data_IF_358010413503
#
_entry.id   IF_358010413503
#
_cell.length_a   1.000
_cell.length_b   1.000
_cell.length_c   1.000
_cell.angle_alpha   90.00
_cell.angle_beta   90.00
_cell.angle_gamma   90.00
#
_symmetry.space_group_name_H-M   'P 1'
#
loop_
_entity.id
_entity.type
_entity.pdbx_description
1 polymer ?
#
# COMPACT_ATOMS: atom_id res chain seq x y z
N UNK A 1 14.73 34.16 -36.35
CA UNK A 1 14.80 35.18 -35.35
C UNK A 1 14.36 36.67 -35.19
N UNK A 2 13.25 37.30 -35.21
CA UNK A 2 13.41 38.84 -36.06
C UNK A 2 13.77 39.30 -34.59
N UNK A 3 13.72 40.69 -34.21
CA UNK A 3 14.33 41.28 -33.33
C UNK A 3 12.98 41.55 -32.30
N UNK A 4 11.92 41.17 -32.80
CA UNK A 4 10.77 40.89 -31.89
C UNK A 4 10.62 40.00 -31.02
N UNK A 5 10.86 38.94 -31.78
CA UNK A 5 11.29 37.57 -31.14
C UNK A 5 12.36 37.82 -30.04
N UNK A 6 13.41 38.13 -30.55
CA UNK A 6 14.46 37.99 -29.30
C UNK A 6 14.12 38.94 -27.95
N UNK A 7 13.31 40.24 -28.39
CA UNK A 7 13.12 41.45 -27.03
C UNK A 7 12.15 40.47 -26.57
N UNK A 8 11.30 39.77 -26.98
CA UNK A 8 9.84 38.83 -26.39
C UNK A 8 11.09 38.14 -25.15
N UNK A 9 11.87 37.03 -26.09
CA UNK A 9 12.67 36.01 -25.25
C UNK A 9 13.39 36.31 -23.74
N UNK A 10 13.90 38.06 -24.08
CA UNK A 10 14.93 38.71 -23.27
C UNK A 10 13.51 38.95 -21.81
N UNK A 11 12.60 39.94 -22.16
CA UNK A 11 11.53 39.99 -21.27
C UNK A 11 11.12 38.95 -20.28
N UNK A 12 10.71 37.88 -21.13
CA UNK A 12 10.23 36.45 -20.83
C UNK A 12 11.41 35.81 -19.69
N UNK A 13 12.78 35.79 -20.06
CA UNK A 13 13.71 35.32 -18.61
C UNK A 13 14.01 36.31 -17.61
N UNK A 14 13.96 37.93 -17.99
CA UNK A 14 13.70 38.39 -16.77
C UNK A 14 12.62 38.16 -15.77
N UNK A 15 11.48 38.01 -16.65
CA UNK A 15 10.06 37.40 -15.54
C UNK A 15 10.48 35.93 -14.75
N UNK A 16 10.69 35.38 -15.33
CA UNK A 16 11.44 33.75 -14.69
C UNK A 16 12.82 33.96 -14.13
N UNK A 17 13.60 34.60 -13.95
CA UNK A 17 14.38 34.94 -13.41
C UNK A 17 14.01 35.78 -11.84
N UNK A 18 13.17 36.41 -11.57
CA UNK A 18 12.67 37.48 -10.44
C UNK A 18 11.54 36.13 -9.65
N UNK A 19 10.40 35.76 -10.82
CA UNK A 19 9.55 35.10 -9.63
C UNK A 19 9.94 33.93 -9.32
N UNK A 20 11.62 33.50 -9.47
CA UNK A 20 11.83 32.39 -8.78
C UNK A 20 12.55 32.60 -7.54
N UNK A 21 12.75 34.01 -6.97
CA UNK A 21 13.03 34.61 -5.85
C UNK A 21 11.93 34.53 -4.52
N UNK A 22 10.70 34.30 -5.56
CA UNK A 22 9.36 34.08 -4.40
C UNK A 22 9.42 32.72 -4.06
N UNK A 23 8.78 32.31 -3.22
CA UNK A 23 8.56 30.94 -2.35
C UNK A 23 7.00 30.98 -2.15
N UNK A 24 6.14 31.17 -1.80
CA UNK A 24 4.81 31.22 -1.52
C UNK A 24 3.81 31.90 -2.88
N UNK A 25 2.93 31.84 -2.67
CA UNK A 25 1.13 31.93 -3.58
C UNK A 25 1.35 33.70 -3.13
N UNK A 26 1.11 34.35 -2.45
CA UNK A 26 0.97 35.50 -1.85
C UNK A 26 1.60 35.87 -2.51
N UNK A 27 3.05 36.11 -2.22
CA UNK A 27 4.45 36.72 -2.87
C UNK A 27 4.39 36.96 -4.31
N UNK A 28 3.82 35.63 -4.93
CA UNK A 28 3.79 35.01 -6.11
C UNK A 28 3.01 36.51 -6.83
N UNK A 29 1.48 36.62 -6.53
CA UNK A 29 0.42 37.11 -6.84
C UNK A 29 0.18 38.40 -6.59
N UNK A 30 0.97 38.99 -5.14
CA UNK A 30 1.40 40.38 -4.76
C UNK A 30 2.11 41.03 -5.84
N UNK A 31 3.19 40.34 -6.40
CA UNK A 31 4.31 40.88 -7.33
C UNK A 31 4.02 40.71 -8.87
N UNK A 32 3.56 39.49 -8.96
CA UNK A 32 2.63 40.07 -10.33
C UNK A 32 1.33 41.11 -10.37
N UNK A 33 0.77 41.52 -9.42
CA UNK A 33 0.09 43.00 -9.26
C UNK A 33 0.57 43.98 -9.63
N UNK A 34 1.20 44.48 -8.70
CA UNK A 34 2.54 45.55 -8.83
C UNK A 34 3.31 45.98 -10.06
N UNK A 35 3.80 44.87 -11.07
CA UNK A 35 3.86 44.62 -12.41
C UNK A 35 3.39 44.51 -13.46
N UNK A 36 2.00 44.77 -13.20
CA UNK A 36 1.01 44.06 -14.40
C UNK A 36 1.55 42.86 -14.84
N UNK A 37 1.52 41.83 -14.38
CA UNK A 37 1.90 40.79 -15.37
C UNK A 37 0.91 39.38 -15.19
N UNK A 38 -0.40 39.89 -14.42
CA UNK A 38 -1.07 39.11 -13.76
C UNK A 38 -1.61 38.30 -15.60
N UNK A 39 -1.62 38.37 -16.57
CA UNK A 39 -2.13 37.57 -17.51
C UNK A 39 -0.82 36.69 -17.92
N UNK A 40 0.36 36.77 -17.58
CA UNK A 40 1.81 36.49 -17.75
C UNK A 40 1.66 34.77 -17.71
N UNK A 41 1.82 34.35 -18.71
CA UNK A 41 1.75 32.62 -18.69
C UNK A 41 3.31 32.00 -17.76
N UNK A 42 3.80 32.61 -18.05
CA UNK A 42 5.13 32.23 -16.64
C UNK A 42 4.30 32.56 -15.32
N UNK A 43 3.78 33.64 -14.67
CA UNK A 43 3.05 33.85 -13.58
C UNK A 43 2.50 32.76 -13.26
N UNK A 44 1.45 32.26 -14.07
CA UNK A 44 0.24 31.27 -14.32
C UNK A 44 0.75 29.91 -13.93
N UNK A 45 1.83 29.57 -14.50
CA UNK A 45 2.65 28.16 -13.98
C UNK A 45 2.80 28.36 -12.68
N UNK A 46 3.59 29.49 -12.43
CA UNK A 46 4.45 28.91 -11.20
C UNK A 46 3.44 29.08 -10.02
N UNK A 47 2.15 29.87 -9.97
CA UNK A 47 1.19 30.20 -9.10
C UNK A 47 0.60 28.96 -9.39
N UNK A 48 0.25 27.87 -10.39
CA UNK A 48 -0.20 26.38 -10.33
C UNK A 48 1.17 25.39 -9.85
N UNK A 49 1.92 25.24 -9.67
CA UNK A 49 3.27 24.43 -9.06
C UNK A 49 3.19 25.29 -7.47
N UNK A 50 2.92 26.43 -7.14
CA UNK A 50 2.92 26.76 -5.61
C UNK A 50 1.55 25.91 -4.72
N UNK A 51 0.66 25.96 -5.86
CA UNK A 51 -0.76 25.35 -5.33
C UNK A 51 -0.82 23.73 -5.27
N UNK A 52 -0.36 23.06 -6.18
CA UNK A 52 -0.08 21.93 -6.48
C UNK A 52 0.34 21.31 -4.83
N UNK A 53 1.96 22.14 -4.83
CA UNK A 53 2.67 21.81 -3.87
C UNK A 53 2.37 22.24 -2.32
N UNK A 54 1.09 23.15 -2.58
CA UNK A 54 -0.19 22.80 -1.22
C UNK A 54 -0.48 21.81 -0.98
N UNK A 55 -1.44 21.44 -1.95
CA UNK A 55 -2.38 20.63 -1.48
C UNK A 55 -1.47 18.77 -1.33
N UNK A 56 -0.13 18.90 -2.21
CA UNK A 56 0.84 17.80 -1.86
C UNK A 56 0.89 17.88 -0.40
N UNK A 57 1.31 19.18 0.14
CA UNK A 57 1.48 19.41 1.73
C UNK A 57 0.58 18.69 2.39
N UNK A 58 -0.71 19.14 2.29
CA UNK A 58 -2.44 18.75 2.88
C UNK A 58 -2.98 17.57 2.80
N UNK A 59 -2.86 17.10 1.89
CA UNK A 59 -2.70 15.66 1.68
C UNK A 59 -1.61 14.81 2.56
N UNK A 60 -0.44 15.21 2.78
CA UNK A 60 0.39 14.64 3.60
C UNK A 60 0.43 15.34 4.86
N UNK A 61 -0.58 16.55 5.49
CA UNK A 61 -1.14 16.62 6.75
C UNK A 61 -1.97 16.13 7.34
N UNK A 62 -3.28 15.66 6.90
CA UNK A 62 -3.76 14.52 6.77
C UNK A 62 -3.49 13.28 7.22
N UNK A 63 -2.98 12.97 8.60
CA UNK A 63 -2.34 11.98 9.12
C UNK A 63 -2.36 10.80 8.20
N UNK A 64 -1.75 9.52 8.45
CA UNK A 64 -2.29 8.57 7.42
C UNK A 64 -3.56 7.30 8.59
N UNK A 65 -4.69 7.55 7.90
CA UNK A 65 -5.69 7.15 8.34
C UNK A 65 -5.18 5.31 8.53
N UNK A 66 -5.88 4.61 9.60
CA UNK A 66 -5.77 3.10 9.34
C UNK A 66 -7.02 2.32 9.38
N UNK A 67 -6.70 1.23 8.65
CA UNK A 67 -8.16 0.21 8.83
C UNK A 67 -7.30 -0.83 9.85
N UNK A 68 -7.68 -1.02 11.28
CA UNK A 68 -7.48 -1.83 11.79
C UNK A 68 -7.97 -3.17 11.80
N UNK A 69 -7.54 -4.34 11.78
CA UNK A 69 -7.74 -5.90 12.12
C UNK A 69 -7.38 -6.76 12.66
N UNK A 70 -7.97 -7.51 13.53
CA UNK A 70 -6.80 -8.99 14.13
C UNK A 70 -8.01 -9.95 14.52
N UNK A 71 -7.61 -11.27 14.71
CA UNK A 71 -8.11 -12.45 14.31
C UNK A 71 -8.86 -13.17 13.16
N UNK A 72 -9.95 -13.97 13.33
CA UNK A 72 -10.33 -15.19 12.29
C UNK A 72 -11.64 -14.21 11.86
N UNK A 73 -12.45 -13.50 12.09
CA UNK A 73 -13.82 -12.65 11.96
C UNK A 73 -13.05 -11.60 10.73
N UNK A 74 -12.27 -11.07 10.47
CA UNK A 74 -11.88 -10.28 9.52
C UNK A 74 -11.72 -11.12 8.25
N UNK A 75 -12.34 -9.98 7.35
CA UNK A 75 -11.99 -10.85 5.95
C UNK A 75 -10.44 -10.38 5.29
N UNK A 76 -9.99 -9.30 5.60
CA UNK A 76 -8.53 -9.38 6.29
C UNK A 76 -7.41 -10.60 6.57
N UNK A 77 -7.90 -10.91 7.21
CA UNK A 77 -7.41 -12.15 7.96
C UNK A 77 -7.21 -13.33 6.99
N UNK A 78 -5.84 -14.24 7.13
CA UNK A 78 -5.54 -15.22 6.27
C UNK A 78 -6.40 -16.39 6.62
N UNK A 79 -6.79 -16.18 7.72
CA UNK A 79 -7.55 -17.39 8.27
C UNK A 79 -8.94 -17.64 8.39
N UNK A 80 -9.31 -16.19 7.60
CA UNK A 80 -10.73 -15.94 7.64
C UNK A 80 -10.93 -17.34 6.12
N UNK A 81 -11.99 -17.55 6.55
CA UNK A 81 -13.02 -18.68 5.36
C UNK A 81 -12.82 -18.50 4.22
N UNK A 82 -12.56 -18.59 2.92
CA UNK A 82 -12.84 -18.20 1.70
C UNK A 82 -12.34 -19.50 0.91
N UNK A 83 -13.46 -19.70 -0.17
CA UNK A 83 -12.62 -21.04 -1.09
C UNK A 83 -11.96 -19.81 -2.08
N UNK A 84 -10.78 -20.20 -2.60
CA UNK A 84 -10.27 -19.54 -3.66
C UNK A 84 -9.15 -20.84 -4.65
N UNK A 85 -9.18 -20.58 -5.67
CA UNK A 85 -8.55 -21.95 -6.56
C UNK A 85 -7.07 -21.47 -7.42
N UNK A 86 -6.43 -21.62 -7.33
CA UNK A 86 -4.93 -21.48 -8.11
C UNK A 86 -4.21 -22.36 -8.22
N UNK A 87 -4.02 -21.83 -9.60
CA UNK A 87 -2.95 -23.08 -10.76
C UNK A 87 -4.02 -24.49 -10.44
N UNK A 88 -5.27 -24.39 -10.33
CA UNK A 88 -5.81 -25.76 -10.19
C UNK A 88 -5.71 -25.86 -8.67
N UNK A 89 -5.35 -25.99 -7.87
CA UNK A 89 -5.29 -26.71 -6.43
C UNK A 89 -6.53 -25.78 -5.73
N UNK A 90 -7.48 -26.25 -5.04
CA UNK A 90 -8.46 -25.32 -4.17
C UNK A 90 -7.92 -25.51 -2.89
N UNK A 91 -8.02 -24.00 -2.06
CA UNK A 91 -7.73 -23.94 -0.62
C UNK A 91 -9.10 -23.10 0.04
N UNK A 92 -8.99 -23.44 1.53
CA UNK A 92 -10.07 -23.15 2.21
C UNK A 92 -9.71 -22.00 2.85
N UNK A 93 -8.54 -21.09 2.86
CA UNK A 93 -8.22 -20.00 3.07
C UNK A 93 -7.04 -19.85 2.86
N UNK A 94 -6.61 -18.76 2.76
CA UNK A 94 -5.56 -17.72 2.35
C UNK A 94 -4.23 -18.46 3.38
N UNK A 95 -4.34 -18.76 4.52
CA UNK A 95 -3.48 -19.40 5.07
C UNK A 95 -2.88 -20.97 4.79
N UNK A 96 -3.83 -22.03 4.19
CA UNK A 96 -4.24 -22.88 3.54
C UNK A 96 -3.22 -22.63 2.62
N UNK A 97 -3.04 -22.11 1.60
CA UNK A 97 -2.20 -21.26 -0.14
C UNK A 97 -0.97 -21.10 0.63
N UNK A 98 -0.62 -20.16 1.54
CA UNK A 98 0.41 -19.48 2.21
C UNK A 98 1.67 -20.90 2.93
N UNK A 99 0.90 -21.93 3.72
CA UNK A 99 1.62 -22.86 4.37
C UNK A 99 1.84 -24.05 2.98
N UNK A 100 1.04 -23.80 2.45
CA UNK A 100 1.33 -25.29 1.27
C UNK A 100 2.38 -24.52 0.22
N UNK A 101 2.95 -23.36 -0.16
CA UNK A 101 3.29 -22.88 -0.84
C UNK A 101 4.79 -22.63 -0.27
N UNK A 102 4.63 -22.66 0.90
CA UNK A 102 6.21 -22.42 1.97
C UNK A 102 6.51 -24.25 1.55
N UNK A 103 5.60 -25.03 1.91
CA UNK A 103 5.79 -26.39 1.98
C UNK A 103 6.91 -26.85 0.48
N UNK A 104 5.96 -26.29 -0.21
CA UNK A 104 6.67 -26.50 -2.18
C UNK A 104 8.20 -25.59 -2.79
N UNK A 105 8.13 -24.47 -2.11
CA UNK A 105 9.14 -23.78 -1.89
C UNK A 105 10.67 -24.49 -1.54
N UNK A 106 10.43 -25.37 -0.46
CA UNK A 106 11.62 -25.87 0.21
C UNK A 106 11.51 -27.61 -0.30
N UNK A 107 10.61 -27.92 -1.10
CA UNK A 107 10.63 -28.93 -2.04
C UNK A 107 9.82 -30.06 -1.38
N UNK A 108 9.19 -29.65 0.00
CA UNK A 108 8.55 -31.08 1.29
C UNK A 108 7.07 -31.34 0.54
N UNK A 109 7.30 -31.94 -0.66
CA UNK A 109 6.01 -32.31 -1.22
C UNK A 109 5.27 -33.50 -0.17
N UNK A 110 5.50 -33.92 1.01
CA UNK A 110 4.77 -34.44 1.85
C UNK A 110 3.98 -33.44 2.63
N UNK A 111 4.36 -32.91 3.29
CA UNK A 111 4.28 -31.36 4.59
C UNK A 111 3.15 -30.65 2.93
N UNK A 112 3.03 -30.27 2.14
CA UNK A 112 2.47 -29.75 1.33
C UNK A 112 1.02 -30.47 1.01
N UNK A 113 1.33 -31.77 1.49
CA UNK A 113 -0.20 -32.56 0.98
C UNK A 113 -1.04 -32.67 2.41
N UNK A 114 -0.48 -32.93 3.33
CA UNK A 114 -0.52 -32.66 4.91
C UNK A 114 -1.34 -31.20 4.74
N UNK A 115 -1.04 -30.22 4.80
CA UNK A 115 -1.25 -28.84 4.54
C UNK A 115 -2.68 -28.90 3.96
N UNK A 116 -2.82 -29.59 2.65
CA UNK A 116 -3.75 -29.48 1.69
C UNK A 116 -5.23 -30.35 2.53
N UNK A 117 -4.69 -31.67 2.99
CA UNK A 117 -6.36 -32.46 3.53
C UNK A 117 -6.45 -32.12 4.65
N UNK A 118 -5.82 -31.25 5.57
CA UNK A 118 -6.69 -30.03 6.65
C UNK A 118 -7.75 -28.86 6.06
N UNK A 119 -8.54 -28.74 6.69
CA UNK A 119 -9.01 -27.24 6.36
C UNK A 119 -9.21 -26.63 8.06
N UNK A 120 -8.32 -26.68 8.83
CA UNK A 120 -8.32 -26.02 10.10
C UNK A 120 -6.84 -24.71 9.88
N UNK A 121 -7.44 -23.24 9.95
CA UNK A 121 -6.14 -22.57 9.57
C UNK A 121 -4.87 -22.64 10.98
N UNK A 122 -5.65 -22.59 12.05
CA UNK A 122 -4.75 -23.35 12.84
C UNK A 122 -3.83 -24.37 12.73
N UNK A 123 -4.43 -25.38 12.65
CA UNK A 123 -3.16 -26.85 12.49
C UNK A 123 -2.66 -26.44 10.82
N UNK A 124 -3.20 -26.47 9.82
CA UNK A 124 -2.15 -25.34 8.58
C UNK A 124 -0.91 -24.38 8.96
N UNK A 125 -1.36 -23.64 9.97
CA UNK A 125 -0.07 -22.98 10.20
C UNK A 125 0.91 -23.50 10.78
N UNK A 126 0.64 -24.93 11.99
CA UNK A 126 1.36 -25.41 12.58
C UNK A 126 1.52 -26.41 11.79
N UNK A 127 1.41 -27.36 10.56
CA UNK A 127 2.12 -28.06 9.97
C UNK A 127 3.11 -26.94 9.11
N UNK A 128 2.96 -25.65 8.30
CA UNK A 128 3.60 -24.95 8.15
C UNK A 128 5.07 -24.17 9.23
N UNK A 129 4.95 -24.51 10.16
CA UNK A 129 6.04 -24.86 11.02
C UNK A 129 7.61 -25.58 10.90
N UNK A 130 6.73 -26.63 10.70
CA UNK A 130 7.19 -28.09 10.66
C UNK A 130 8.20 -28.58 9.32
N UNK A 131 7.45 -27.71 8.22
CA UNK A 131 8.57 -27.84 7.29
C UNK A 131 9.50 -28.29 6.63
N UNK A 132 9.68 -29.30 6.47
CA UNK A 132 11.30 -30.04 5.93
C UNK A 132 11.76 -28.83 5.55
N UNK A 133 13.78 -28.59 5.55
CA UNK A 133 14.81 -27.79 5.03
C UNK A 133 14.34 -26.64 4.82
N UNK A 134 13.40 -26.40 5.79
CA UNK A 134 13.29 -24.77 5.53
C UNK A 134 14.70 -23.75 5.86
N UNK A 135 14.34 -22.94 4.44
CA UNK A 135 15.50 -21.97 4.41
C UNK A 135 15.10 -20.47 4.72
N UNK A 136 15.97 -19.69 5.36
CA UNK A 136 15.03 -18.54 5.90
C UNK A 136 14.93 -17.82 4.98
N UNK A 137 16.36 -17.57 4.57
CA UNK A 137 16.26 -16.34 3.46
C UNK A 137 15.91 -16.55 2.01
N UNK A 138 15.75 -17.88 1.90
CA UNK A 138 14.78 -17.72 0.53
C UNK A 138 13.49 -17.85 0.72
N UNK A 139 13.07 -18.14 2.29
CA UNK A 139 11.05 -17.67 2.57
C UNK A 139 11.13 -16.42 2.23
N UNK A 140 12.22 -15.44 3.06
CA UNK A 140 12.02 -14.04 3.28
C UNK A 140 11.84 -13.46 1.60
N UNK A 141 12.76 -13.75 0.89
CA UNK A 141 12.65 -13.46 -0.83
C UNK A 141 11.55 -13.63 -1.49
N UNK A 142 10.42 -14.56 -0.97
CA UNK A 142 9.50 -15.46 -1.72
C UNK A 142 8.50 -14.95 -0.86
N UNK A 143 7.78 -14.52 0.35
CA UNK A 143 6.71 -14.80 0.99
C UNK A 143 6.12 -13.67 0.60
N UNK A 144 6.77 -12.63 0.40
CA UNK A 144 5.68 -11.43 0.33
C UNK A 144 4.99 -11.42 -1.18
N UNK A 145 5.55 -12.07 -2.26
CA UNK A 145 5.21 -12.39 -3.85
C UNK A 145 4.09 -13.41 -3.73
N UNK A 146 4.44 -14.42 -2.54
CA UNK A 146 3.30 -15.56 -2.49
C UNK A 146 2.09 -15.02 -2.03
N UNK A 147 2.54 -14.62 -0.68
CA UNK A 147 1.06 -13.94 0.10
C UNK A 147 0.62 -12.85 -0.63
N UNK A 148 1.07 -12.34 -1.78
CA UNK A 148 0.47 -11.47 -2.66
C UNK A 148 -0.45 -12.25 -3.68
N UNK A 149 -0.06 -12.85 -4.00
CA UNK A 149 -0.87 -13.60 -5.22
C UNK A 149 -2.19 -14.70 -4.78
N UNK A 150 -1.90 -14.84 -3.20
CA UNK A 150 -3.14 -16.04 -2.66
C UNK A 150 -4.09 -14.67 -2.30
N UNK A 151 -3.63 -13.51 -1.55
CA UNK A 151 -5.20 -12.58 -2.03
C UNK A 151 -5.45 -11.96 -2.67
N UNK A 152 -4.56 -11.67 -3.83
CA UNK A 152 -5.21 -11.05 -5.21
C UNK A 152 -6.25 -12.37 -5.74
N UNK A 153 -5.60 -13.71 -5.54
CA UNK A 153 -6.89 -14.24 -5.64
C UNK A 153 -8.34 -14.39 -4.85
N UNK A 154 -7.57 -14.59 -3.50
CA UNK A 154 -9.22 -14.67 -2.49
C UNK A 154 -9.88 -13.40 -2.87
N UNK A 155 -9.49 -12.10 -2.68
CA UNK A 155 -10.15 -10.62 -3.04
C UNK A 155 -11.09 -11.02 -4.64
N UNK A 156 -10.06 -11.43 -5.42
CA UNK A 156 -10.63 -11.62 -7.37
C UNK A 156 -11.57 -12.39 -7.27
N UNK A 157 -11.80 -13.60 -6.59
CA UNK A 157 -12.72 -14.79 -7.00
C UNK A 157 -13.47 -14.78 -5.68
N UNK A 158 -13.63 -13.69 -4.63
CA UNK A 158 -14.81 -13.40 -4.16
C UNK A 158 -15.34 -12.33 -3.48
N UNK A 159 -16.19 -11.66 -4.89
CA UNK A 159 -16.51 -10.86 -4.89
C UNK A 159 -17.06 -9.40 -3.56
N UNK A 160 -17.86 -10.16 -2.68
CA UNK A 160 -18.36 -9.78 -1.67
C UNK A 160 -16.81 -8.74 -0.72
N UNK A 161 -15.84 -9.81 -0.74
CA UNK A 161 -14.54 -9.74 0.33
C UNK A 161 -13.80 -8.51 -0.51
N UNK A 162 -13.93 -8.40 -1.66
CA UNK A 162 -12.98 -7.26 -2.80
C UNK A 162 -13.80 -5.96 -2.64
N UNK A 163 -15.23 -6.16 -2.20
CA UNK A 163 -15.83 -4.55 -1.83
C UNK A 163 -15.65 -3.95 -0.89
N UNK A 164 -15.88 -4.86 0.55
CA UNK A 164 -15.11 -5.05 1.78
C UNK A 164 -13.50 -4.12 1.70
N UNK A 165 -12.82 -4.82 1.09
CA UNK A 165 -11.60 -4.42 0.16
C UNK A 165 -11.25 -3.10 -0.33
N UNK A 166 -12.09 -2.74 -0.94
CA UNK A 166 -12.47 -1.28 -1.93
C UNK A 166 -13.07 -0.28 -0.60
N UNK A 167 -13.40 -0.56 -0.03
CA UNK A 167 -14.73 0.12 1.33
C UNK A 167 -13.48 0.84 2.05
N UNK A 168 -12.39 0.10 2.34
CA UNK A 168 -11.02 0.40 3.23
C UNK A 168 -10.48 1.85 2.38
N UNK A 169 -10.61 2.23 1.52
CA UNK A 169 -9.68 3.35 0.53
C UNK A 169 -10.52 4.97 1.27
N UNK A 170 -9.69 5.49 1.64
CA UNK A 170 -7.91 5.82 1.43
C UNK A 170 -7.32 4.53 2.48
N UNK A 171 -7.75 4.23 3.65
CA UNK A 171 -6.57 4.41 4.59
C UNK A 171 -6.03 2.62 4.61
N UNK A 172 -4.57 3.04 5.09
CA UNK A 172 -4.19 1.70 5.22
C UNK A 172 -4.15 0.88 5.99
N UNK A 173 -4.41 -0.34 5.51
CA UNK A 173 -5.06 -1.80 6.37
C UNK A 173 -3.74 -2.32 7.11
N UNK A 174 -3.85 -2.57 8.55
CA UNK A 174 -3.40 -2.70 9.58
C UNK A 174 -3.57 -3.85 10.55
N UNK A 175 -2.48 -5.18 10.52
CA UNK A 175 -3.18 -6.07 11.06
C UNK A 175 -2.25 -5.80 12.60
N UNK A 176 -2.97 -5.81 13.72
CA UNK A 176 -3.35 -5.33 14.84
C UNK A 176 -2.95 -6.74 15.86
N UNK A 177 -2.33 -7.36 15.09
CA UNK A 177 -1.85 -8.64 16.38
C UNK A 177 -0.85 -8.17 17.20
N UNK A 178 -0.94 -8.76 18.62
CA UNK A 178 -0.01 -8.13 19.92
C UNK A 178 1.04 -8.91 19.44
N UNK A 179 0.87 -10.46 18.78
CA UNK A 179 1.88 -11.40 18.81
C UNK A 179 2.87 -11.38 17.78
N UNK A 180 2.22 -10.81 16.38
CA UNK A 180 2.68 -11.03 15.44
C UNK A 180 3.69 -9.88 15.14
N UNK A 181 5.13 -9.71 14.69
CA UNK A 181 5.55 -8.69 14.75
C UNK A 181 6.47 -8.59 13.03
N UNK A 182 5.92 -9.62 12.33
CA UNK A 182 6.29 -9.86 10.82
C UNK A 182 5.34 -9.50 10.08
N UNK A 183 4.20 -10.02 10.28
CA UNK A 183 2.95 -9.74 9.37
C UNK A 183 2.00 -8.67 9.96
N UNK A 184 2.16 -8.59 11.48
CA UNK A 184 1.06 -7.34 11.99
C UNK A 184 1.95 -6.18 12.71
N UNK A 185 1.62 -5.44 13.49
CA UNK A 185 2.18 -4.42 13.93
C UNK A 185 2.91 -4.74 15.27
N UNK A 186 2.58 -5.60 15.84
CA UNK A 186 3.26 -6.35 17.39
C UNK A 186 1.80 -5.71 18.52
N UNK A 187 1.05 -5.07 18.02
CA UNK A 187 0.44 -4.11 19.31
C UNK A 187 -1.72 -4.20 18.99
N UNK A 188 -2.01 -4.35 20.11
CA UNK A 188 -3.80 -4.35 19.78
C UNK A 188 -3.90 -2.97 19.07
N UNK A 189 -5.66 -2.76 18.59
CA UNK A 189 -5.56 -1.41 17.68
C UNK A 189 -6.43 -0.87 18.90
N UNK A 190 -6.42 -1.25 20.42
CA UNK A 190 -6.41 -0.44 21.13
C UNK A 190 -5.15 0.17 21.98
N UNK A 191 -3.96 -0.12 21.85
CA UNK A 191 -3.05 0.53 22.28
C UNK A 191 -2.65 1.84 21.52
N UNK A 192 -2.41 3.11 22.23
CA UNK A 192 -2.35 4.23 21.45
C UNK A 192 -1.10 4.33 20.60
N UNK A 193 -0.42 3.22 20.65
CA UNK A 193 1.05 3.49 19.64
C UNK A 193 0.64 2.77 18.86
N UNK A 194 -0.74 2.28 18.43
CA UNK A 194 -0.80 1.64 17.16
C UNK A 194 -1.20 2.48 16.11
N UNK A 195 -1.66 3.93 16.59
CA UNK A 195 -2.26 5.01 15.87
C UNK A 195 -0.82 5.88 15.12
N UNK A 196 0.07 5.36 16.10
CA UNK A 196 1.61 5.91 15.09
C UNK A 196 2.93 4.74 14.96
N UNK A 197 2.93 4.98 13.93
CA UNK A 197 3.42 4.17 12.77
C UNK A 197 5.10 3.93 13.09
N UNK A 198 5.80 4.79 13.82
CA UNK A 198 6.87 5.21 13.86
C UNK A 198 6.89 4.51 15.54
N UNK A 199 6.04 3.73 16.33
CA UNK A 199 6.15 3.15 17.40
C UNK A 199 5.71 1.89 17.66
N UNK A 200 5.28 1.44 16.10
CA UNK A 200 4.68 -0.22 15.62
C UNK A 200 5.89 -1.19 15.80
N UNK A 201 5.84 -1.78 16.81
CA UNK A 201 6.33 -2.91 16.94
C UNK A 201 7.20 -4.15 16.12
N UNK A 202 6.17 -3.93 14.41
CA UNK A 202 6.05 -4.99 13.60
C UNK A 202 5.94 -4.35 12.61
N UNK A 203 6.42 -4.93 11.52
CA UNK A 203 6.04 -4.97 10.35
C UNK A 203 5.06 -4.65 9.36
N UNK A 204 4.20 -4.78 9.62
CA UNK A 204 2.87 -5.14 9.26
C UNK A 204 2.23 -5.29 7.82
N UNK A 205 3.27 -6.46 7.36
CA UNK A 205 3.49 -6.63 6.06
C UNK A 205 2.40 -7.40 5.20
N UNK A 206 1.43 -7.66 6.30
CA UNK A 206 0.48 -8.13 5.23
C UNK A 206 -0.70 -6.95 4.89
N UNK A 207 -1.01 -6.12 5.86
CA UNK A 207 -1.49 -4.91 6.06
C UNK A 207 -1.16 -3.90 4.41
N UNK A 208 0.25 -3.81 4.19
CA UNK A 208 0.81 -3.43 3.06
C UNK A 208 0.31 -4.06 1.63
N UNK A 209 0.63 -5.81 1.94
CA UNK A 209 -0.02 -6.67 0.71
C UNK A 209 -1.09 -6.04 0.37
N UNK A 210 -2.29 -5.80 1.40
CA UNK A 210 -3.86 -5.64 1.44
C UNK A 210 -3.76 -4.56 0.61
N UNK A 211 -3.04 -3.67 0.95
CA UNK A 211 -3.59 -2.31 0.36
C UNK A 211 -2.99 -2.25 -0.85
N UNK A 212 -2.16 -2.90 -1.23
CA UNK A 212 -1.42 -2.90 -2.83
C UNK A 212 -2.45 -4.02 -3.32
N UNK A 213 -2.93 -4.78 -3.23
CA UNK A 213 -3.75 -5.53 -3.63
C UNK A 213 -5.24 -4.98 -4.08
N UNK A 214 -6.01 -4.10 -2.93
CA UNK A 214 -6.94 -2.99 -2.88
C UNK A 214 -6.58 -2.36 -4.32
N UNK A 215 -5.39 -1.82 -4.36
CA UNK A 215 -5.39 -0.39 -5.07
C UNK A 215 -5.07 -0.90 -6.50
N UNK A 216 -4.80 -2.39 -6.71
CA UNK A 216 -4.19 -3.05 -7.81
C UNK A 216 -5.90 -3.54 -8.46
N UNK A 217 -6.73 -3.73 -7.73
CA UNK A 217 -8.34 -4.34 -8.33
C UNK A 217 -9.30 -2.80 -8.42
N UNK A 218 -8.81 -1.93 -7.54
CA UNK A 218 -9.40 -0.42 -8.15
C UNK A 218 -9.27 -0.12 -9.44
N UNK A 219 -7.49 0.35 -9.80
CA UNK A 219 -7.44 0.63 -11.15
C UNK A 219 -7.61 -0.23 -12.35
N UNK A 220 -7.94 -1.59 -11.99
CA UNK A 220 -8.73 -1.82 -13.31
C UNK A 220 -9.77 -2.18 -13.43
N UNK A 221 -10.66 -1.25 -13.05
CA UNK A 221 -11.89 -0.58 -12.71
C UNK A 221 -12.41 0.57 -14.05
#
# INVERSE_FOLDING_TARGET
>A
MNLDEMLCCAEENAIKAEIEKFSTFDEVVRWSRENGLEQSEIVKKKIQELQSEQECKETSMNGEEYEFFWGNNSVFSQWYRCVMIIDGIRYSCAEQYMMYQKAILMGDKESAQIILSTQDPREQKRLGRHVKHFKQDLWNKKCQIIVKKGNTEKFRQNQKLAEALIATYPKIIVEASPFDKIWGIGLRSSDKRAKNKKEWKGKNLLGFILTAVRDEIMSKR
#
